data_IF_523352657875
#
_entry.id   IF_523352657875
#
_cell.length_a   1.000
_cell.length_b   1.000
_cell.length_c   1.000
_cell.angle_alpha   90.00
_cell.angle_beta   90.00
_cell.angle_gamma   90.00
#
_symmetry.space_group_name_H-M   'P 1'
#
loop_
_entity.id
_entity.type
_entity.pdbx_description
1 polymer ?
#
# COMPACT_ATOMS: atom_id res chain seq x y z
N UNK A 1 25.61 8.63 -16.09
CA UNK A 1 25.66 9.41 -14.89
C UNK A 1 24.15 9.62 -14.37
N UNK A 2 23.34 10.16 -15.25
CA UNK A 2 22.22 10.37 -14.91
C UNK A 2 21.21 8.95 -14.67
N UNK A 3 21.69 7.96 -15.02
CA UNK A 3 20.62 6.88 -14.58
C UNK A 3 21.44 5.94 -13.87
N UNK A 4 22.54 6.47 -13.04
CA UNK A 4 23.01 5.87 -12.15
C UNK A 4 22.61 6.39 -10.95
N UNK A 5 22.32 7.34 -11.33
CA UNK A 5 21.94 8.92 -9.85
C UNK A 5 20.56 8.18 -9.80
N UNK A 6 19.36 8.24 -10.56
CA UNK A 6 18.27 7.66 -10.97
C UNK A 6 18.01 6.33 -10.36
N UNK A 7 19.00 5.59 -10.14
CA UNK A 7 18.88 4.08 -9.82
C UNK A 7 19.24 4.41 -8.26
N UNK A 8 20.02 4.77 -7.70
CA UNK A 8 20.23 5.42 -6.34
C UNK A 8 19.37 6.09 -5.77
N UNK A 9 18.62 6.68 -6.13
CA UNK A 9 17.85 7.76 -5.72
C UNK A 9 16.30 5.95 -4.89
N UNK A 10 15.86 5.59 -6.57
CA UNK A 10 15.25 4.81 -5.90
C UNK A 10 15.63 3.56 -5.31
N UNK A 11 16.66 3.00 -5.50
CA UNK A 11 17.48 1.87 -4.23
C UNK A 11 17.40 2.64 -2.62
N UNK A 12 17.39 3.78 -2.64
CA UNK A 12 17.47 4.64 -0.93
C UNK A 12 15.79 4.41 -0.98
N UNK A 13 14.79 4.60 -2.06
CA UNK A 13 13.36 5.17 -1.69
C UNK A 13 12.78 3.83 -1.27
N UNK A 14 13.66 2.77 -1.77
CA UNK A 14 12.77 1.16 -1.50
C UNK A 14 13.47 1.59 0.05
N UNK A 15 14.86 1.24 0.03
CA UNK A 15 14.98 1.12 2.16
C UNK A 15 14.42 2.09 3.19
N UNK A 16 13.91 3.07 2.69
CA UNK A 16 13.02 4.35 3.61
C UNK A 16 11.86 3.28 3.69
N UNK A 17 11.15 2.69 2.63
CA UNK A 17 9.88 2.23 2.53
C UNK A 17 9.99 0.63 3.39
N UNK A 18 11.08 -0.08 3.30
CA UNK A 18 11.36 -1.06 4.31
C UNK A 18 11.55 -0.74 6.15
N UNK A 19 12.37 0.49 5.67
CA UNK A 19 12.85 0.74 7.24
C UNK A 19 11.76 1.15 7.99
N UNK A 20 10.59 2.07 7.51
CA UNK A 20 9.68 3.01 7.92
C UNK A 20 7.92 1.83 7.80
N UNK A 21 7.91 1.36 8.73
CA UNK A 21 6.33 0.75 8.37
C UNK A 21 5.57 1.56 8.61
N UNK A 22 5.43 3.18 9.13
CA UNK A 22 4.65 3.96 9.27
C UNK A 22 4.03 4.72 8.36
N UNK A 23 4.95 4.45 7.26
CA UNK A 23 4.97 5.31 6.30
C UNK A 23 3.56 4.74 4.94
N UNK A 24 3.59 3.65 5.32
CA UNK A 24 2.69 2.84 4.01
C UNK A 24 1.50 3.41 4.05
N UNK A 25 0.89 2.99 4.86
CA UNK A 25 -1.15 3.62 5.63
C UNK A 25 -0.78 5.17 4.67
N UNK A 26 0.46 6.14 4.90
CA UNK A 26 -0.07 7.38 4.25
C UNK A 26 0.60 7.09 2.29
N UNK A 27 0.74 6.52 2.35
CA UNK A 27 2.14 6.32 0.51
C UNK A 27 0.23 5.35 -0.18
N UNK A 28 -0.27 4.61 0.40
CA UNK A 28 -1.48 3.86 -0.08
C UNK A 28 -2.78 5.37 -0.16
N UNK A 29 -2.96 6.24 1.18
CA UNK A 29 -3.82 6.54 0.79
C UNK A 29 -3.64 8.41 0.46
N UNK A 30 -2.14 8.68 -0.33
CA UNK A 30 -1.81 9.37 -0.76
C UNK A 30 -2.11 9.35 -2.34
N UNK A 31 -1.70 7.93 -2.71
CA UNK A 31 -2.41 7.37 -4.03
C UNK A 31 -3.21 7.35 -4.46
N UNK A 32 -3.91 6.73 -3.48
CA UNK A 32 -5.53 6.50 -3.86
C UNK A 32 -6.35 7.24 -3.03
N UNK A 33 -6.48 8.77 -3.07
CA UNK A 33 -7.25 9.46 -2.32
C UNK A 33 -9.10 9.08 -1.55
N UNK A 34 -9.55 8.21 -2.65
CA UNK A 34 -10.71 7.84 -2.73
C UNK A 34 -10.88 6.66 -1.76
N UNK A 35 -9.62 6.30 -0.82
CA UNK A 35 -9.75 5.11 0.28
C UNK A 35 -9.36 5.81 1.64
N UNK A 36 -10.68 5.74 2.71
CA UNK A 36 -10.63 6.14 3.94
C UNK A 36 -9.25 5.71 4.29
N UNK A 37 -9.16 6.61 5.07
CA UNK A 37 -7.14 6.35 5.89
C UNK A 37 -7.29 5.39 6.80
N UNK A 38 -8.66 5.14 7.36
CA UNK A 38 -8.52 4.03 8.53
C UNK A 38 -8.48 2.64 7.95
N UNK A 39 -9.07 2.53 6.36
CA UNK A 39 -9.02 1.37 5.52
C UNK A 39 -7.39 0.99 5.57
N UNK A 40 -6.88 2.33 5.05
CA UNK A 40 -5.65 2.16 5.04
C UNK A 40 -4.80 1.56 6.15
N UNK A 41 -5.11 2.11 7.27
CA UNK A 41 -3.85 1.36 8.22
C UNK A 41 -4.59 0.42 8.79
N UNK A 42 -5.93 -0.26 8.71
CA UNK A 42 -6.55 -1.45 9.30
C UNK A 42 -5.79 -2.57 8.25
N UNK A 43 -5.71 -2.34 6.77
CA UNK A 43 -5.10 -2.98 5.77
C UNK A 43 -3.29 -3.09 6.10
N UNK A 44 -2.73 -2.49 6.38
CA UNK A 44 -1.53 -1.94 6.72
C UNK A 44 -1.18 -2.85 7.69
N UNK A 45 -1.71 -2.76 8.83
CA UNK A 45 -1.69 -3.32 10.02
C UNK A 45 -1.24 -4.79 9.81
N UNK A 46 -2.08 -5.17 9.33
CA UNK A 46 -2.22 -6.89 9.29
C UNK A 46 -1.61 -7.77 7.42
N UNK A 47 -1.40 -6.78 6.83
CA UNK A 47 -0.72 -7.03 5.33
C UNK A 47 0.61 -6.96 5.45
N UNK A 48 1.70 -8.25 4.99
CA UNK A 48 2.84 -7.94 5.03
C UNK A 48 3.57 -6.53 4.33
N UNK A 49 4.81 -6.36 4.18
CA UNK A 49 5.11 -5.58 3.02
C UNK A 49 5.04 -6.00 1.78
N UNK A 50 5.61 -7.25 1.72
CA UNK A 50 5.53 -7.82 -0.24
C UNK A 50 3.93 -7.65 -0.91
N UNK A 51 3.04 -7.65 -0.12
CA UNK A 51 1.32 -7.97 0.11
C UNK A 51 1.32 -6.22 -0.48
N UNK A 52 1.64 -5.54 0.85
CA UNK A 52 1.36 -4.02 0.91
C UNK A 52 2.12 -3.45 -0.85
N UNK A 53 3.35 -4.25 -1.33
CA UNK A 53 3.44 -3.44 -2.36
C UNK A 53 2.73 -4.05 -3.72
N UNK A 54 2.06 -4.76 -3.67
CA UNK A 54 1.35 -5.36 -4.54
C UNK A 54 0.16 -4.83 -5.01
N UNK A 55 -0.44 -4.81 -3.41
CA UNK A 55 -1.86 -3.79 -3.38
C UNK A 55 -1.38 -2.58 -3.70
N UNK A 56 0.05 -1.85 -3.74
CA UNK A 56 0.48 -0.48 -4.32
C UNK A 56 0.21 -0.11 -6.11
N UNK A 57 0.63 -1.67 -6.30
CA UNK A 57 1.18 -2.37 -7.63
C UNK A 57 -0.21 -2.45 -7.95
N UNK A 58 -1.71 -2.94 -7.42
CA UNK A 58 -2.50 -3.40 -8.25
C UNK A 58 -3.69 -1.83 -8.48
N UNK A 59 -3.26 -0.74 -7.48
CA UNK A 59 -4.50 0.23 -7.60
C UNK A 59 -3.88 0.98 -9.01
N UNK A 60 -2.83 1.29 -9.04
CA UNK A 60 -1.72 1.87 -10.32
C UNK A 60 -2.18 1.34 -12.19
N UNK A 61 -2.77 0.21 -11.62
CA UNK A 61 -3.26 -0.87 -13.06
C UNK A 61 -4.99 -1.26 -12.94
N UNK A 62 -5.57 -0.33 -11.90
CA UNK A 62 -6.90 -0.84 -12.26
C UNK A 62 -7.95 0.73 -12.03
N UNK A 63 -9.35 0.65 -12.70
CA UNK A 63 -9.85 1.94 -12.11
C UNK A 63 -10.04 2.35 -10.68
N UNK A 64 -9.89 3.65 -10.08
CA UNK A 64 -10.10 4.43 -9.07
C UNK A 64 -11.35 3.81 -7.92
N UNK A 65 -12.75 3.35 -8.35
CA UNK A 65 -13.93 3.11 -8.04
C UNK A 65 -13.48 1.60 -7.52
N UNK A 66 -13.53 0.67 -8.61
CA UNK A 66 -13.20 -0.60 -8.30
C UNK A 66 -12.36 -1.09 -7.55
N UNK A 67 -11.30 -0.49 -7.73
CA UNK A 67 -9.86 -0.86 -6.62
C UNK A 67 -10.26 -0.24 -4.99
N UNK A 68 -11.03 0.67 -5.03
CA UNK A 68 -11.68 1.10 -3.60
C UNK A 68 -12.43 0.11 -3.30
N UNK A 69 -13.43 -0.72 -3.93
CA UNK A 69 -14.08 -1.73 -3.74
C UNK A 69 -13.64 -3.01 -3.23
N UNK A 70 -12.76 -3.04 -3.75
CA UNK A 70 -11.72 -4.49 -3.74
C UNK A 70 -10.71 -3.81 -2.42
N UNK A 71 -10.39 -3.27 -2.19
CA UNK A 71 -9.31 -2.63 -0.77
C UNK A 71 -10.36 -2.62 0.44
N UNK A 72 -11.76 -2.17 0.51
CA UNK A 72 -12.15 -2.48 1.46
C UNK A 72 -13.09 -3.84 1.62
N UNK A 73 -13.71 -4.55 0.71
CA UNK A 73 -13.91 -5.46 0.89
C UNK A 73 -12.07 -6.96 1.60
N UNK A 74 -11.04 -6.38 0.79
CA UNK A 74 -10.28 -6.85 1.42
C UNK A 74 -9.88 -7.05 3.08
N UNK A 75 -10.17 -5.52 3.53
CA UNK A 75 -9.61 -5.04 4.90
C UNK A 75 -10.94 -5.63 6.03
N UNK A 76 -12.14 -5.76 4.89
CA UNK A 76 -13.30 -6.62 5.78
C UNK A 76 -13.26 -8.11 6.12
N UNK A 77 -12.56 -8.86 5.16
CA UNK A 77 -12.37 -10.25 4.87
C UNK A 77 -11.32 -10.87 5.93
N UNK A 78 -10.07 -10.04 6.19
CA UNK A 78 -8.67 -9.98 6.70
C UNK A 78 -9.02 -9.69 8.10
N UNK A 79 -10.25 -8.98 8.73
CA UNK A 79 -10.65 -8.41 9.88
C UNK A 79 -11.80 -9.29 10.46
N UNK A 80 -12.25 -10.44 9.47
CA UNK A 80 -13.21 -11.82 10.05
C UNK A 80 -11.95 -12.61 9.83
N UNK A 81 -11.17 -12.94 9.47
CA UNK A 81 -10.41 -14.23 9.40
C UNK A 81 -9.53 -13.86 10.95
N UNK A 82 -9.36 -13.13 11.28
CA UNK A 82 -8.45 -12.75 12.41
C UNK A 82 -8.94 -12.79 14.05
N UNK A 83 -10.52 -13.04 13.58
CA UNK A 83 -11.51 -13.58 14.70
C UNK A 83 -11.95 -14.82 15.04
N UNK A 84 -11.38 -15.96 14.35
CA UNK A 84 -11.39 -17.38 14.77
C UNK A 84 -10.48 -17.61 14.46
#
# INVERSE_FOLDING_TARGET
MILATMLTVLVIYRVIIITCPKVRPRILHAKHRSIPIEVCRALCRKVEMGDWWILLMLGTNMDPIIYREIISELAKKIDTSNNH
#
